data_IF_343496654355
#
_entry.id   IF_343496654355
#
_cell.length_a   1.000
_cell.length_b   1.000
_cell.length_c   1.000
_cell.angle_alpha   90.00
_cell.angle_beta   90.00
_cell.angle_gamma   90.00
#
_symmetry.space_group_name_H-M   'P 1'
#
loop_
_entity.id
_entity.type
_entity.pdbx_description
1 polymer ?
#
# COMPACT_ATOMS: atom_id res chain seq x y z
N UNK A 1 -83.58 5.46 -61.27
CA UNK A 1 -83.97 4.55 -62.39
C UNK A 1 -83.14 4.83 -63.70
N UNK A 2 -82.61 4.30 -64.52
CA UNK A 2 -82.31 5.51 -65.71
C UNK A 2 -83.07 5.41 -66.77
N UNK A 3 -83.34 6.11 -67.56
CA UNK A 3 -84.32 6.36 -68.63
C UNK A 3 -83.00 6.74 -69.78
N UNK A 4 -82.69 5.80 -70.99
CA UNK A 4 -82.50 6.39 -71.51
C UNK A 4 -83.61 7.23 -72.85
N UNK A 5 -83.05 8.26 -72.94
CA UNK A 5 -84.44 9.16 -73.84
C UNK A 5 -83.99 8.58 -75.47
N UNK A 6 -85.08 7.99 -76.16
CA UNK A 6 -84.78 8.65 -77.43
C UNK A 6 -85.01 10.11 -77.62
N UNK A 7 -84.37 10.80 -78.78
CA UNK A 7 -84.90 12.46 -78.91
C UNK A 7 -86.40 12.12 -79.80
N UNK A 8 -87.40 12.56 -78.88
CA UNK A 8 -88.67 12.58 -79.57
C UNK A 8 -89.18 13.65 -80.43
N UNK A 9 -88.40 14.28 -81.28
CA UNK A 9 -88.10 15.69 -82.22
C UNK A 9 -88.92 17.32 -81.50
N UNK A 10 -88.73 16.99 -80.78
CA UNK A 10 -89.00 18.23 -79.68
C UNK A 10 -87.86 19.00 -78.97
N UNK A 11 -86.87 18.15 -79.53
CA UNK A 11 -85.58 19.45 -79.37
C UNK A 11 -84.70 19.94 -80.04
N UNK A 12 -84.97 21.46 -79.86
CA UNK A 12 -84.49 22.62 -80.96
C UNK A 12 -82.61 22.37 -80.63
N UNK A 13 -82.38 21.40 -81.98
CA UNK A 13 -80.93 21.12 -82.15
C UNK A 13 -80.35 22.48 -83.22
N UNK A 14 -80.46 23.85 -83.25
CA UNK A 14 -80.13 24.95 -84.37
C UNK A 14 -78.92 25.04 -83.95
N UNK A 15 -78.28 25.05 -82.94
CA UNK A 15 -77.42 25.50 -82.54
C UNK A 15 -76.00 24.87 -82.65
N UNK A 16 -76.28 22.94 -82.87
CA UNK A 16 -75.08 22.58 -83.07
C UNK A 16 -74.46 22.39 -84.78
N UNK A 17 -73.07 22.28 -84.58
CA UNK A 17 -72.58 22.74 -86.23
C UNK A 17 -72.73 21.39 -86.74
N UNK A 18 -73.37 21.78 -88.15
CA UNK A 18 -73.35 20.54 -89.05
C UNK A 18 -71.83 20.06 -89.28
N UNK A 19 -72.43 18.84 -89.44
CA UNK A 19 -70.89 17.82 -90.54
C UNK A 19 -69.80 18.52 -91.31
N UNK A 20 -70.71 19.21 -92.17
CA UNK A 20 -70.56 20.24 -93.20
C UNK A 20 -69.80 21.42 -92.93
N UNK A 21 -69.93 22.09 -92.25
CA UNK A 21 -69.30 23.24 -91.08
C UNK A 21 -68.53 23.14 -90.77
N UNK A 22 -68.05 21.99 -89.84
CA UNK A 22 -66.54 21.33 -89.47
C UNK A 22 -65.82 21.06 -90.45
N UNK A 23 -66.09 20.54 -91.52
CA UNK A 23 -65.56 19.78 -92.08
C UNK A 23 -64.36 21.14 -93.53
N UNK A 24 -65.79 22.55 -93.39
CA UNK A 24 -65.00 23.47 -94.13
C UNK A 24 -64.25 24.72 -93.45
N UNK A 25 -64.00 24.07 -92.24
CA UNK A 25 -63.08 24.90 -91.01
C UNK A 25 -61.93 24.13 -91.25
N UNK A 26 -62.17 22.96 -90.72
CA UNK A 26 -60.48 21.57 -91.43
C UNK A 26 -59.85 21.98 -92.64
N UNK A 27 -60.46 22.56 -93.54
CA UNK A 27 -59.70 22.75 -95.23
C UNK A 27 -59.11 23.97 -95.03
N UNK A 28 -59.98 25.04 -94.52
CA UNK A 28 -59.25 26.50 -94.14
C UNK A 28 -58.31 26.29 -92.98
N UNK A 29 -57.86 25.74 -91.98
CA UNK A 29 -56.65 25.26 -90.79
C UNK A 29 -55.41 24.70 -92.24
N UNK A 30 -55.61 24.05 -92.65
CA UNK A 30 -55.01 23.32 -93.29
C UNK A 30 -54.33 24.15 -94.69
N UNK A 31 -54.90 24.85 -95.03
CA UNK A 31 -54.93 25.98 -96.24
C UNK A 31 -53.41 26.77 -95.04
N UNK A 32 -53.49 27.38 -94.35
CA UNK A 32 -52.89 28.27 -93.46
C UNK A 32 -50.91 27.32 -92.83
N UNK A 33 -50.93 26.32 -93.26
CA UNK A 33 -49.82 25.54 -93.08
C UNK A 33 -49.05 25.86 -93.43
N UNK A 34 -47.50 26.18 -93.90
CA UNK A 34 -46.56 26.22 -94.65
C UNK A 34 -45.80 25.11 -94.97
N UNK A 35 -45.68 24.88 -96.57
CA UNK A 35 -44.73 23.63 -96.90
C UNK A 35 -43.27 23.47 -96.36
N UNK A 36 -42.78 22.46 -95.89
CA UNK A 36 -41.76 22.36 -95.17
C UNK A 36 -41.18 21.11 -95.99
N UNK A 37 -41.64 20.73 -97.20
CA UNK A 37 -41.43 19.49 -98.20
C UNK A 37 -39.60 20.27 -98.71
N UNK A 38 -39.04 20.85 -98.64
CA UNK A 38 -37.66 21.18 -99.58
C UNK A 38 -36.72 21.41 -97.78
N UNK A 39 -37.00 21.55 -96.30
CA UNK A 39 -36.09 21.81 -95.70
C UNK A 39 -34.81 21.06 -95.48
N UNK A 40 -34.94 19.35 -95.92
CA UNK A 40 -33.69 18.90 -95.85
C UNK A 40 -33.65 18.28 -97.36
N UNK A 41 -32.55 17.45 -98.30
CA UNK A 41 -32.55 16.73 -99.46
C UNK A 41 -31.33 16.31 -99.72
N UNK A 42 -30.17 16.46 -98.80
CA UNK A 42 -28.88 15.66 -99.06
C UNK A 42 -27.99 16.27 -97.58
N UNK A 43 -27.90 15.04 -96.61
CA UNK A 43 -27.05 14.93 -95.67
C UNK A 43 -26.12 14.14 -96.53
N UNK A 44 -24.62 14.66 -95.80
CA UNK A 44 -23.64 13.32 -95.82
C UNK A 44 -22.53 13.79 -94.66
N UNK A 45 -22.61 12.25 -93.90
CA UNK A 45 -22.08 11.76 -93.04
C UNK A 45 -20.21 12.16 -93.13
N UNK A 46 -19.48 12.80 -92.19
CA UNK A 46 -18.43 12.86 -92.58
C UNK A 46 -17.53 11.69 -92.25
N UNK A 47 -16.80 11.26 -93.73
CA UNK A 47 -15.86 10.05 -93.70
C UNK A 47 -14.34 10.74 -93.60
N UNK A 48 -14.14 10.14 -91.88
CA UNK A 48 -12.99 10.81 -91.14
C UNK A 48 -11.68 9.45 -91.91
N UNK A 49 -11.25 10.03 -92.78
CA UNK A 49 -10.19 9.11 -93.92
C UNK A 49 -8.81 9.08 -93.30
N UNK A 50 -8.86 10.32 -92.27
CA UNK A 50 -7.12 10.45 -91.54
C UNK A 50 -7.26 9.93 -90.12
N UNK A 51 -8.59 9.41 -89.81
CA UNK A 51 -8.61 8.94 -88.65
C UNK A 51 -7.96 7.12 -88.81
N UNK A 52 -7.01 6.75 -87.17
CA UNK A 52 -6.88 5.74 -87.41
C UNK A 52 -7.59 4.06 -87.35
N UNK A 53 -8.73 4.61 -87.49
CA UNK A 53 -10.13 3.98 -87.68
C UNK A 53 -10.25 3.36 -89.18
N UNK A 54 -9.48 4.16 -90.10
CA UNK A 54 -9.89 3.81 -91.37
C UNK A 54 -8.81 2.83 -91.89
N UNK A 55 -7.76 2.55 -91.31
CA UNK A 55 -6.70 1.89 -91.30
C UNK A 55 -6.66 0.05 -90.69
N UNK A 56 -7.99 -0.23 -90.39
CA UNK A 56 -8.51 -1.31 -89.77
C UNK A 56 -8.78 -1.94 -91.48
N UNK A 57 -8.30 -3.27 -91.28
CA UNK A 57 -8.72 -4.17 -92.64
C UNK A 57 -9.51 -5.30 -92.29
N UNK A 58 -9.87 -5.99 -93.00
CA UNK A 58 -10.44 -7.23 -92.82
C UNK A 58 -9.64 -8.43 -92.38
N UNK A 59 -8.17 -8.40 -92.47
CA UNK A 59 -7.59 -9.18 -91.91
C UNK A 59 -7.61 -8.63 -90.25
N UNK A 60 -7.31 -7.45 -90.13
CA UNK A 60 -7.55 -6.79 -88.56
C UNK A 60 -8.87 -6.96 -87.67
N UNK A 61 -9.74 -6.83 -88.72
CA UNK A 61 -11.08 -7.65 -87.51
C UNK A 61 -11.42 -9.28 -87.84
N UNK A 62 -10.56 -9.75 -88.79
CA UNK A 62 -10.20 -11.34 -88.38
C UNK A 62 -9.36 -11.99 -86.99
N UNK A 63 -8.41 -11.72 -86.66
CA UNK A 63 -7.66 -11.37 -85.69
C UNK A 63 -7.87 -11.32 -84.61
N UNK A 64 -9.09 -10.02 -84.80
CA UNK A 64 -9.54 -9.71 -83.52
C UNK A 64 -10.99 -10.86 -83.22
N UNK A 65 -11.32 -11.27 -84.02
CA UNK A 65 -12.61 -12.22 -84.23
C UNK A 65 -11.65 -13.83 -83.38
N UNK A 66 -10.62 -13.95 -83.49
CA UNK A 66 -9.86 -15.16 -83.06
C UNK A 66 -9.11 -14.84 -81.90
N UNK A 67 -9.49 -13.73 -81.64
CA UNK A 67 -9.13 -13.72 -79.71
C UNK A 67 -10.68 -13.81 -78.80
N UNK A 68 -11.28 -14.85 -78.94
CA UNK A 68 -12.16 -15.38 -77.99
C UNK A 68 -11.32 -16.25 -77.28
N UNK A 69 -11.67 -16.07 -76.38
CA UNK A 69 -10.87 -16.64 -75.05
C UNK A 69 -11.57 -18.22 -74.26
N UNK A 70 -12.31 -18.84 -75.54
CA UNK A 70 -12.99 -19.66 -75.79
C UNK A 70 -12.04 -20.67 -76.96
N UNK A 71 -11.70 -22.19 -76.73
CA UNK A 71 -11.16 -22.90 -77.81
C UNK A 71 -12.27 -23.11 -78.60
N UNK A 72 -12.21 -23.34 -79.77
CA UNK A 72 -13.29 -23.58 -80.79
C UNK A 72 -12.85 -24.69 -81.87
N UNK A 73 -11.47 -25.13 -81.02
CA UNK A 73 -10.72 -26.58 -81.83
C UNK A 73 -9.81 -25.82 -83.12
N UNK A 74 -9.18 -24.68 -82.82
CA UNK A 74 -8.59 -24.43 -84.07
C UNK A 74 -6.98 -24.09 -83.46
N UNK A 75 -6.82 -24.38 -82.24
CA UNK A 75 -5.65 -24.62 -81.45
C UNK A 75 -4.90 -25.34 -81.57
N UNK A 76 -3.55 -25.49 -81.79
CA UNK A 76 -2.55 -27.36 -81.46
C UNK A 76 -2.20 -27.40 -80.17
N UNK A 77 -2.91 -27.83 -80.01
CA UNK A 77 -2.49 -28.84 -78.27
C UNK A 77 -1.84 -29.83 -78.23
N UNK A 78 -1.50 -30.64 -79.40
CA UNK A 78 -0.76 -31.45 -79.37
C UNK A 78 0.66 -31.47 -78.13
N UNK A 79 1.10 -30.70 -78.12
CA UNK A 79 2.32 -30.86 -77.19
C UNK A 79 1.93 -30.64 -75.94
N UNK A 80 0.30 -30.85 -75.32
CA UNK A 80 0.05 -30.82 -74.08
C UNK A 80 -0.24 -32.61 -73.36
N UNK A 81 0.27 -32.77 -72.31
CA UNK A 81 0.29 -33.80 -71.69
C UNK A 81 -1.58 -34.68 -71.83
N UNK A 82 -2.62 -35.12 -72.31
CA UNK A 82 -3.68 -35.69 -71.90
C UNK A 82 -3.37 -35.98 -70.44
N UNK A 83 -4.81 -36.02 -70.19
CA UNK A 83 -5.43 -36.52 -68.68
C UNK A 83 -4.79 -37.86 -68.49
N UNK A 84 -5.06 -38.83 -69.60
CA UNK A 84 -4.74 -40.15 -69.15
C UNK A 84 -3.37 -40.47 -69.23
N UNK A 85 -2.03 -39.54 -69.91
CA UNK A 85 -1.09 -39.54 -70.38
C UNK A 85 -0.35 -39.04 -69.04
N UNK A 86 -1.00 -37.91 -68.02
CA UNK A 86 -0.55 -37.63 -67.10
C UNK A 86 -1.10 -38.76 -65.87
N UNK A 87 -2.06 -39.72 -65.78
CA UNK A 87 -2.43 -40.82 -64.97
C UNK A 87 -1.87 -42.09 -65.05
N UNK A 88 -1.47 -42.18 -66.30
CA UNK A 88 -0.57 -43.31 -66.44
C UNK A 88 0.87 -43.08 -65.57
N UNK A 89 1.68 -41.64 -65.83
CA UNK A 89 3.12 -41.34 -65.12
C UNK A 89 2.73 -41.35 -64.06
N UNK A 90 1.57 -41.20 -63.17
CA UNK A 90 1.25 -41.02 -61.71
C UNK A 90 1.28 -42.40 -60.94
N UNK A 91 0.95 -43.47 -62.06
CA UNK A 91 0.65 -44.89 -61.55
C UNK A 91 2.13 -45.54 -62.16
N UNK A 92 3.15 -45.53 -62.58
CA UNK A 92 4.26 -45.61 -62.88
C UNK A 92 5.36 -45.13 -61.94
N UNK A 93 5.17 -43.87 -61.38
CA UNK A 93 6.26 -43.60 -60.55
C UNK A 93 5.50 -44.02 -58.74
N UNK A 94 4.40 -44.56 -58.54
CA UNK A 94 3.66 -44.98 -57.61
C UNK A 94 4.58 -46.91 -57.46
N UNK A 95 4.68 -47.50 -58.48
CA UNK A 95 5.13 -48.27 -58.78
C UNK A 95 6.85 -48.90 -58.49
N UNK A 96 7.19 -47.59 -58.40
CA UNK A 96 8.44 -47.45 -58.80
C UNK A 96 9.34 -47.15 -56.80
N UNK A 97 8.14 -46.79 -56.38
CA UNK A 97 8.35 -46.38 -54.56
C UNK A 97 8.56 -47.59 -53.94
N UNK A 98 9.70 -48.22 -53.89
CA UNK A 98 10.02 -49.66 -52.75
C UNK A 98 8.90 -49.38 -51.76
N UNK A 99 8.16 -50.63 -50.97
CA UNK A 99 7.60 -50.75 -50.25
C UNK A 99 8.91 -50.34 -48.58
N UNK A 100 8.60 -49.98 -47.91
CA UNK A 100 9.20 -48.96 -46.54
C UNK A 100 8.61 -49.33 -45.39
N UNK A 101 7.76 -49.79 -45.46
CA UNK A 101 6.77 -50.25 -44.20
C UNK A 101 7.55 -51.55 -43.46
N UNK A 102 8.37 -52.60 -44.10
CA UNK A 102 9.59 -52.95 -43.39
C UNK A 102 10.54 -52.34 -43.02
N UNK A 103 11.05 -51.19 -43.05
CA UNK A 103 12.64 -51.17 -43.18
C UNK A 103 12.98 -50.44 -41.46
N UNK A 104 12.37 -50.50 -40.73
CA UNK A 104 12.25 -50.45 -39.09
C UNK A 104 11.63 -50.80 -38.61
N UNK A 105 11.54 -52.56 -38.20
CA UNK A 105 10.74 -53.27 -37.15
C UNK A 105 10.68 -53.28 -36.37
N UNK A 106 12.07 -52.75 -35.39
CA UNK A 106 13.03 -52.99 -34.53
C UNK A 106 14.35 -51.82 -34.56
N UNK A 107 13.52 -50.89 -33.49
CA UNK A 107 15.27 -49.56 -33.08
C UNK A 107 15.16 -50.08 -31.63
N UNK A 108 16.51 -49.99 -31.38
CA UNK A 108 16.71 -49.89 -30.27
C UNK A 108 17.49 -48.95 -29.31
N UNK A 109 17.03 -47.62 -28.84
CA UNK A 109 17.62 -46.70 -28.34
C UNK A 109 19.15 -47.25 -27.23
N UNK A 110 20.18 -46.60 -27.45
CA UNK A 110 21.42 -46.52 -26.90
C UNK A 110 21.28 -46.65 -25.42
N UNK A 111 21.18 -47.25 -24.54
CA UNK A 111 20.98 -47.18 -23.23
C UNK A 111 23.09 -47.28 -22.59
N UNK A 112 22.99 -46.10 -21.88
CA UNK A 112 24.12 -45.23 -21.40
C UNK A 112 24.10 -45.56 -20.41
N UNK A 113 24.90 -47.17 -20.12
CA UNK A 113 24.48 -47.58 -18.51
C UNK A 113 25.87 -46.68 -17.88
N UNK A 114 26.49 -46.17 -18.75
CA UNK A 114 27.44 -45.46 -17.37
C UNK A 114 27.48 -44.16 -17.44
N UNK A 115 26.21 -43.23 -17.55
CA UNK A 115 25.36 -42.15 -17.39
C UNK A 115 25.38 -41.95 -16.09
N UNK A 116 25.49 -41.12 -15.10
CA UNK A 116 24.58 -40.90 -13.78
C UNK A 116 23.34 -41.36 -14.07
N UNK A 117 22.36 -40.72 -15.07
CA UNK A 117 20.63 -41.26 -15.26
C UNK A 117 20.50 -42.64 -14.70
N UNK A 118 21.55 -43.42 -15.40
CA UNK A 118 21.38 -45.04 -15.25
C UNK A 118 21.23 -45.59 -13.91
N UNK A 119 21.35 -44.96 -13.02
CA UNK A 119 21.22 -45.19 -10.76
C UNK A 119 20.16 -44.50 -10.66
N UNK A 120 19.45 -43.48 -11.45
CA UNK A 120 17.85 -43.47 -11.12
C UNK A 120 17.09 -44.53 -10.68
N UNK A 121 16.72 -45.05 -9.71
CA UNK A 121 15.87 -46.07 -9.53
C UNK A 121 14.25 -45.34 -9.28
N UNK A 122 13.43 -46.51 -9.16
CA UNK A 122 12.41 -45.98 -8.41
C UNK A 122 12.17 -45.29 -7.14
N UNK A 123 13.06 -45.56 -6.30
CA UNK A 123 13.33 -44.84 -4.91
C UNK A 123 13.37 -43.44 -5.50
N UNK A 124 14.64 -43.04 -6.43
CA UNK A 124 14.76 -42.24 -6.36
C UNK A 124 13.78 -41.32 -7.20
N UNK A 125 12.66 -41.76 -8.10
CA UNK A 125 11.75 -40.85 -8.41
C UNK A 125 10.68 -40.83 -7.47
N UNK A 126 10.96 -41.91 -6.94
CA UNK A 126 9.54 -41.32 -5.34
C UNK A 126 10.28 -40.02 -4.35
N UNK A 127 11.48 -40.40 -4.71
CA UNK A 127 11.73 -39.28 -3.49
C UNK A 127 11.86 -37.87 -4.03
N UNK A 128 12.24 -37.31 -5.71
CA UNK A 128 11.88 -36.36 -6.44
C UNK A 128 10.74 -36.02 -6.19
N UNK A 129 9.71 -36.73 -6.17
CA UNK A 129 8.55 -36.72 -6.06
C UNK A 129 7.97 -35.77 -5.00
N UNK A 130 8.70 -36.39 -3.85
CA UNK A 130 8.03 -36.12 -2.23
C UNK A 130 9.05 -34.44 -2.22
N UNK A 131 9.95 -34.27 -3.56
CA UNK A 131 10.32 -33.11 -3.07
C UNK A 131 9.93 -31.99 -3.42
N UNK A 132 8.64 -31.81 -4.38
CA UNK A 132 7.62 -30.82 -3.97
C UNK A 132 6.57 -30.56 -3.16
N UNK A 133 7.27 -29.24 -2.49
CA UNK A 133 6.69 -29.07 -1.35
C UNK A 133 5.14 -29.05 -1.20
N UNK A 134 4.30 -29.90 -1.65
CA UNK A 134 2.91 -30.36 -1.28
C UNK A 134 3.25 -31.68 -0.46
N UNK A 135 2.82 -31.49 0.80
CA UNK A 135 2.78 -32.64 1.58
C UNK A 135 1.57 -33.46 0.93
N UNK A 136 1.61 -34.84 0.81
CA UNK A 136 0.93 -35.84 -0.28
C UNK A 136 0.45 -37.26 0.72
N UNK A 137 0.58 -36.62 2.30
CA UNK A 137 0.07 -37.52 3.21
C UNK A 137 0.87 -38.66 3.75
N UNK A 138 1.99 -38.36 3.37
CA UNK A 138 3.48 -39.86 3.24
C UNK A 138 4.55 -38.91 4.45
N UNK A 139 4.69 -37.87 4.29
CA UNK A 139 5.15 -36.94 5.29
C UNK A 139 4.75 -36.68 7.34
N UNK A 140 5.24 -37.64 7.83
CA UNK A 140 5.04 -37.89 9.61
C UNK A 140 5.38 -36.37 9.72
N UNK A 141 4.14 -35.40 10.20
CA UNK A 141 4.06 -34.32 10.56
C UNK A 141 3.53 -33.81 11.97
N UNK A 142 3.61 -34.82 12.58
CA UNK A 142 2.95 -35.08 13.71
C UNK A 142 3.13 -34.71 15.04
N UNK A 143 4.51 -34.02 14.47
CA UNK A 143 5.69 -32.87 15.57
C UNK A 143 5.16 -31.34 15.29
N UNK A 144 4.78 -31.05 14.30
CA UNK A 144 4.31 -29.65 13.41
C UNK A 144 2.83 -29.61 14.30
N UNK A 145 2.76 -28.05 14.41
CA UNK A 145 1.72 -27.25 14.75
C UNK A 145 0.73 -27.65 13.59
N UNK A 146 -1.00 -27.95 13.70
CA UNK A 146 -1.41 -27.69 12.71
C UNK A 146 -2.86 -27.08 13.16
N UNK A 147 -3.33 -26.16 12.03
CA UNK A 147 -3.92 -25.13 11.83
C UNK A 147 -5.27 -24.94 12.87
N UNK A 148 -5.85 -26.41 12.89
CA UNK A 148 -6.77 -26.49 14.17
C UNK A 148 -6.21 -26.71 15.77
N UNK A 149 -5.50 -26.66 15.85
CA UNK A 149 -4.17 -26.21 16.47
C UNK A 149 -3.44 -25.20 17.65
N UNK A 150 -3.63 -24.54 16.66
CA UNK A 150 -2.21 -23.15 16.67
C UNK A 150 -4.04 -21.59 16.62
N UNK A 151 -3.63 -20.59 17.15
CA UNK A 151 -4.52 -19.80 16.77
C UNK A 151 -3.75 -18.78 15.67
N UNK A 152 -4.27 -18.73 13.98
CA UNK A 152 -4.11 -17.59 13.19
C UNK A 152 -4.12 -16.37 13.57
N UNK A 153 -3.31 -15.82 12.98
CA UNK A 153 -2.94 -14.08 12.89
C UNK A 153 -4.25 -13.27 12.86
N UNK A 154 -5.06 -14.25 11.92
CA UNK A 154 -6.74 -13.24 11.48
C UNK A 154 -7.84 -13.73 12.31
N UNK A 155 -7.18 -14.51 13.12
CA UNK A 155 -8.49 -14.85 14.00
C UNK A 155 -9.61 -14.09 14.53
N UNK A 156 -10.63 -14.01 13.86
CA UNK A 156 -11.87 -12.67 13.90
C UNK A 156 -12.99 -13.43 15.51
N UNK A 157 -12.83 -14.76 15.82
CA UNK A 157 -13.38 -15.15 16.52
C UNK A 157 -13.17 -15.08 17.93
N UNK A 158 -14.00 -15.13 19.31
CA UNK A 158 -13.24 -15.39 20.82
C UNK A 158 -12.61 -16.47 20.75
N UNK A 159 -11.29 -16.50 21.29
CA UNK A 159 -10.66 -17.54 21.93
C UNK A 159 -10.89 -17.84 23.41
N UNK A 160 -11.21 -19.17 23.89
CA UNK A 160 -11.28 -18.72 25.17
C UNK A 160 -10.28 -19.95 25.89
N UNK A 161 -9.10 -19.95 26.47
CA UNK A 161 -7.77 -20.53 26.70
C UNK A 161 -8.67 -22.00 27.42
N UNK A 162 -8.39 -23.00 27.77
CA UNK A 162 -8.46 -24.31 28.56
C UNK A 162 -7.56 -25.07 29.46
N UNK A 163 -6.21 -24.38 29.45
CA UNK A 163 -4.96 -24.66 29.84
C UNK A 163 -4.35 -23.55 30.28
N UNK A 164 -3.41 -24.05 31.32
CA UNK A 164 -2.28 -23.14 31.53
C UNK A 164 -1.14 -22.61 30.86
N UNK A 165 -0.78 -23.19 29.79
CA UNK A 165 0.29 -23.09 28.36
C UNK A 165 -0.04 -23.40 27.15
N UNK A 166 -0.33 -21.88 26.70
CA UNK A 166 -0.49 -21.32 25.74
C UNK A 166 -0.09 -20.21 25.43
N UNK A 167 1.14 -20.55 24.65
CA UNK A 167 2.47 -19.78 24.22
C UNK A 167 2.13 -18.08 23.74
N UNK A 168 1.27 -18.15 22.82
CA UNK A 168 0.15 -16.94 22.06
C UNK A 168 -0.30 -16.45 23.21
N UNK A 169 -1.38 -17.23 23.90
CA UNK A 169 -2.13 -16.41 25.19
C UNK A 169 -1.76 -15.51 26.00
N UNK A 170 -0.19 -16.30 26.52
CA UNK A 170 -0.03 -15.34 27.86
C UNK A 170 0.82 -13.89 26.70
N UNK A 171 1.21 -13.40 25.41
CA UNK A 171 1.67 -12.42 25.82
C UNK A 171 0.24 -11.66 24.60
N UNK A 172 -0.82 -11.97 24.76
CA UNK A 172 -1.81 -11.62 23.99
C UNK A 172 -2.61 -10.78 25.26
N UNK A 173 -2.58 -11.72 26.35
CA UNK A 173 -3.39 -11.51 27.82
C UNK A 173 -2.56 -10.42 28.59
N UNK A 174 -1.24 -10.29 28.27
CA UNK A 174 0.01 -9.41 29.00
C UNK A 174 -0.42 -8.14 28.56
N UNK A 175 -0.67 -8.21 27.00
CA UNK A 175 -0.53 -7.17 26.15
C UNK A 175 -2.27 -6.41 26.22
N UNK A 176 -3.64 -7.53 25.95
CA UNK A 176 -5.16 -6.81 25.76
C UNK A 176 -5.51 -6.90 27.22
N UNK A 177 -5.18 -7.87 28.49
CA UNK A 177 -5.42 -7.90 29.66
C UNK A 177 -4.23 -6.56 30.99
N UNK A 178 -3.41 -6.82 30.17
CA UNK A 178 -2.26 -5.41 31.24
C UNK A 178 -2.13 -4.30 31.17
N UNK A 179 -3.27 -3.80 29.46
CA UNK A 179 -3.60 -2.62 29.11
C UNK A 179 -3.91 -1.45 30.01
N UNK A 180 -4.43 -1.81 31.16
CA UNK A 180 -5.20 -0.97 32.13
C UNK A 180 -3.96 -0.33 32.16
N UNK A 181 -4.23 0.88 32.16
CA UNK A 181 -3.28 2.04 32.62
C UNK A 181 -2.84 2.34 34.27
N UNK A 182 -1.48 1.77 34.17
CA UNK A 182 -0.94 1.07 35.24
C UNK A 182 -1.12 2.69 36.62
N UNK A 183 -1.73 2.89 37.39
CA UNK A 183 -2.18 3.94 38.25
C UNK A 183 -1.38 3.54 39.64
N UNK A 184 -0.91 4.70 40.32
CA UNK A 184 -0.10 4.66 41.26
C UNK A 184 -0.72 5.73 41.87
N UNK A 185 0.01 5.94 43.46
CA UNK A 185 -0.92 5.83 44.54
C UNK A 185 0.46 6.57 45.77
N UNK A 186 0.51 7.68 46.42
CA UNK A 186 1.13 8.24 46.97
C UNK A 186 1.33 7.41 48.12
N UNK A 187 2.85 6.41 48.50
CA UNK A 187 3.40 5.73 49.15
C UNK A 187 3.90 4.64 48.44
N UNK A 188 3.20 4.45 46.96
CA UNK A 188 4.04 3.27 46.41
C UNK A 188 5.60 2.50 45.89
N UNK A 189 5.76 1.62 46.45
CA UNK A 189 7.39 1.22 45.64
C UNK A 189 7.04 0.95 44.72
N UNK A 190 7.66 1.89 43.78
CA UNK A 190 8.00 2.10 41.66
C UNK A 190 8.89 2.89 41.19
N UNK A 191 9.72 3.19 40.35
CA UNK A 191 10.05 3.08 39.29
C UNK A 191 11.51 3.41 40.42
N UNK A 192 11.82 2.69 41.12
CA UNK A 192 13.18 3.05 41.76
C UNK A 192 12.95 3.32 43.16
N UNK A 193 11.94 3.87 43.56
CA UNK A 193 11.82 4.82 44.72
C UNK A 193 10.29 4.65 45.30
N UNK A 194 10.23 5.73 46.37
CA UNK A 194 8.64 5.85 46.97
C UNK A 194 7.75 6.88 46.31
N UNK A 195 6.75 6.39 45.26
CA UNK A 195 5.85 7.62 45.06
C UNK A 195 5.70 9.06 46.00
N UNK A 196 5.40 9.93 45.65
CA UNK A 196 5.28 11.76 46.81
C UNK A 196 4.49 12.15 46.57
N UNK A 197 4.05 12.14 44.90
CA UNK A 197 3.37 12.95 44.27
C UNK A 197 2.41 12.44 42.85
N UNK A 198 1.01 12.04 42.38
CA UNK A 198 0.59 11.81 41.41
C UNK A 198 -0.05 12.84 40.90
N UNK A 199 -0.50 12.79 39.39
CA UNK A 199 -1.62 13.80 38.52
C UNK A 199 -2.80 12.99 38.71
N UNK A 200 -3.72 13.79 38.24
CA UNK A 200 -4.75 13.49 38.48
C UNK A 200 -5.51 12.16 37.97
N UNK A 201 -4.42 11.48 36.46
CA UNK A 201 -4.73 10.09 36.40
C UNK A 201 -4.15 9.29 37.15
N UNK A 202 -3.33 9.46 38.12
CA UNK A 202 -2.36 8.66 38.31
C UNK A 202 -1.34 7.69 37.55
N UNK A 203 -1.66 7.71 36.32
CA UNK A 203 0.09 7.06 35.89
C UNK A 203 0.80 8.31 35.18
N UNK A 204 1.12 9.58 36.14
CA UNK A 204 2.05 10.35 35.87
C UNK A 204 2.29 10.79 37.33
N UNK A 205 3.52 10.68 37.85
CA UNK A 205 3.91 11.00 38.87
C UNK A 205 5.63 11.34 39.38
N UNK A 206 5.73 12.00 40.71
CA UNK A 206 7.45 11.51 41.15
C UNK A 206 7.53 10.71 42.20
N UNK A 207 9.10 10.21 42.33
CA UNK A 207 9.23 9.22 43.13
C UNK A 207 10.70 10.04 44.35
N UNK A 208 10.86 9.62 45.20
CA UNK A 208 11.85 9.73 45.57
C UNK A 208 12.78 8.44 46.49
N UNK A 209 13.92 9.07 46.27
CA UNK A 209 15.18 7.46 46.86
C UNK A 209 14.84 7.21 48.05
N UNK A 210 14.57 5.87 48.13
CA UNK A 210 14.24 5.24 49.71
C UNK A 210 15.18 5.60 50.53
N UNK A 211 16.27 6.28 50.74
CA UNK A 211 17.47 6.85 51.60
C UNK A 211 17.98 8.09 51.18
N UNK A 212 18.84 9.05 52.23
CA UNK A 212 18.82 10.02 51.75
C UNK A 212 20.52 9.93 51.30
N UNK A 213 20.84 11.09 50.47
CA UNK A 213 22.22 10.66 49.41
C UNK A 213 23.35 11.41 50.31
N UNK A 214 22.91 12.17 50.94
CA UNK A 214 23.46 13.00 52.36
C UNK A 214 24.01 13.26 53.44
N UNK A 215 24.48 13.17 54.33
CA UNK A 215 23.99 13.56 55.46
C UNK A 215 24.26 15.39 55.91
N UNK A 216 25.26 16.03 54.67
CA UNK A 216 25.31 17.31 54.89
C UNK A 216 26.38 17.66 53.83
N UNK A 217 26.03 18.79 52.78
CA UNK A 217 26.83 18.60 51.69
C UNK A 217 26.31 20.14 51.19
N UNK A 218 27.04 20.72 50.36
CA UNK A 218 27.10 22.19 49.79
C UNK A 218 26.01 22.21 48.72
N UNK A 219 25.18 23.43 48.60
CA UNK A 219 24.64 23.86 47.31
C UNK A 219 25.11 24.17 46.26
N UNK A 220 26.51 24.05 45.93
CA UNK A 220 26.79 25.35 44.84
C UNK A 220 28.53 24.25 44.72
N UNK A 221 29.09 24.56 43.82
CA UNK A 221 30.70 23.97 43.38
C UNK A 221 31.97 25.05 43.84
N UNK A 222 31.70 25.62 44.79
CA UNK A 222 32.78 26.64 45.73
C UNK A 222 32.76 27.91 44.96
N UNK A 223 32.17 28.49 44.16
CA UNK A 223 32.46 29.85 43.94
C UNK A 223 30.91 30.18 43.43
N UNK A 224 30.94 31.48 44.43
CA UNK A 224 29.51 32.17 44.31
C UNK A 224 28.96 32.83 42.71
N UNK A 225 28.35 32.15 42.40
CA UNK A 225 27.53 32.58 41.13
C UNK A 225 25.50 32.60 41.19
N UNK A 226 24.90 32.90 40.29
CA UNK A 226 23.47 32.62 40.18
C UNK A 226 23.03 32.22 39.01
N UNK A 227 22.96 30.71 39.44
CA UNK A 227 22.56 30.23 38.10
C UNK A 227 21.14 30.27 37.45
N UNK A 228 20.51 31.03 38.06
CA UNK A 228 18.49 31.34 37.65
C UNK A 228 17.83 30.03 37.83
N UNK A 229 18.04 28.70 38.39
CA UNK A 229 17.60 27.93 38.89
C UNK A 229 16.35 28.24 39.75
N UNK A 230 15.44 28.96 39.18
CA UNK A 230 14.27 29.60 40.14
C UNK A 230 12.88 29.03 40.24
N UNK A 231 12.69 27.50 38.97
CA UNK A 231 11.02 27.01 39.19
C UNK A 231 10.94 25.86 40.48
N UNK A 232 9.57 26.52 40.68
CA UNK A 232 9.31 26.05 42.08
C UNK A 232 7.83 25.56 41.81
N UNK A 233 7.51 24.59 40.65
CA UNK A 233 6.57 23.98 40.99
C UNK A 233 6.72 22.08 40.54
N UNK A 234 6.00 21.34 40.75
CA UNK A 234 5.91 20.00 40.43
C UNK A 234 6.74 19.88 38.87
N UNK A 235 7.80 18.61 38.90
CA UNK A 235 8.57 18.57 37.79
C UNK A 235 9.30 20.01 37.24
N UNK A 236 9.46 20.60 38.49
CA UNK A 236 10.71 21.73 38.10
C UNK A 236 12.12 21.63 38.41
N UNK A 237 12.45 20.74 39.49
CA UNK A 237 13.49 19.96 39.68
C UNK A 237 14.21 19.74 39.06
N UNK A 238 13.89 18.79 37.80
CA UNK A 238 14.74 18.39 37.01
C UNK A 238 15.29 19.33 36.22
N UNK A 239 14.87 19.83 35.83
CA UNK A 239 15.30 21.34 35.30
C UNK A 239 16.56 22.45 35.86
N UNK A 240 15.80 22.88 37.39
CA UNK A 240 16.33 23.31 38.42
C UNK A 240 18.05 22.54 38.12
N UNK A 241 18.01 21.68 38.55
CA UNK A 241 19.02 20.94 38.48
C UNK A 241 20.27 20.56 37.37
N UNK A 242 19.54 20.50 35.91
CA UNK A 242 20.43 20.63 35.15
C UNK A 242 21.34 22.22 34.84
N UNK A 243 20.14 22.76 34.95
CA UNK A 243 20.87 24.59 35.21
C UNK A 243 21.57 25.02 36.07
N UNK A 244 21.49 24.50 37.64
CA UNK A 244 22.75 24.27 38.62
C UNK A 244 24.08 23.74 38.02
N UNK A 245 24.18 22.57 37.62
CA UNK A 245 25.06 21.91 37.04
C UNK A 245 25.90 22.74 36.00
N UNK A 246 25.22 22.58 34.78
CA UNK A 246 25.53 23.48 33.37
C UNK A 246 26.51 24.98 33.89
N UNK A 247 25.52 25.64 34.75
CA UNK A 247 25.81 26.76 35.45
C UNK A 247 27.02 26.68 35.75
N UNK A 248 26.79 26.15 37.09
CA UNK A 248 28.38 25.44 37.75
C UNK A 248 29.63 25.66 37.16
N UNK A 249 29.61 24.77 36.13
CA UNK A 249 31.49 24.50 35.43
C UNK A 249 31.50 26.26 34.82
N UNK A 250 30.59 27.03 34.30
CA UNK A 250 30.81 28.70 33.94
C UNK A 250 31.18 29.36 35.30
N UNK A 251 30.45 29.26 36.18
CA UNK A 251 30.72 30.15 37.29
C UNK A 251 32.03 30.04 38.05
N UNK A 252 32.37 28.77 38.17
CA UNK A 252 33.92 28.44 38.46
C UNK A 252 33.73 26.93 39.57
N UNK A 253 33.55 25.99 39.10
CA UNK A 253 33.71 24.63 40.00
C UNK A 253 34.94 24.11 40.60
N UNK A 254 35.06 23.79 41.23
CA UNK A 254 35.76 23.74 42.62
C UNK A 254 36.47 21.81 42.42
N UNK A 255 35.96 21.25 41.88
CA UNK A 255 35.67 19.44 41.91
C UNK A 255 35.18 18.80 42.88
N UNK A 256 34.79 19.42 43.79
CA UNK A 256 34.10 19.19 45.17
C UNK A 256 32.16 18.43 44.93
N UNK A 257 31.90 18.11 45.43
CA UNK A 257 30.26 17.43 45.45
C UNK A 257 29.41 18.29 45.67
N UNK A 258 28.12 18.54 45.14
CA UNK A 258 27.30 19.61 45.99
C UNK A 258 26.05 18.95 45.29
N UNK A 259 24.98 19.13 46.18
CA UNK A 259 24.30 18.96 46.15
C UNK A 259 23.05 18.79 44.85
N UNK A 260 23.13 19.12 44.10
CA UNK A 260 22.90 18.86 42.60
C UNK A 260 23.54 17.68 41.85
N UNK A 261 24.75 17.81 41.55
CA UNK A 261 25.48 16.65 41.35
C UNK A 261 25.30 15.30 41.91
N UNK A 262 25.27 15.11 43.34
CA UNK A 262 24.94 14.16 44.03
C UNK A 262 23.67 13.55 43.41
N UNK A 263 22.55 14.00 43.15
CA UNK A 263 21.57 13.79 42.87
C UNK A 263 21.68 13.30 41.31
N UNK A 264 22.27 14.38 40.93
CA UNK A 264 22.19 13.76 39.16
C UNK A 264 22.82 12.96 38.62
N UNK A 265 24.24 12.16 39.66
CA UNK A 265 24.74 11.02 39.37
C UNK A 265 24.35 9.93 40.33
N UNK A 266 23.25 9.67 40.93
CA UNK A 266 22.62 9.01 41.25
C UNK A 266 22.03 7.72 40.48
N UNK A 267 22.86 6.73 40.49
CA UNK A 267 21.84 5.39 40.09
C UNK A 267 21.40 4.52 40.98
N UNK A 268 20.41 3.89 40.66
CA UNK A 268 19.43 3.10 41.80
C UNK A 268 19.08 1.90 41.07
N UNK A 269 19.08 0.72 41.09
CA UNK A 269 18.89 -0.62 40.35
C UNK A 269 17.78 -1.08 41.33
N UNK A 270 16.52 -1.19 40.90
CA UNK A 270 15.53 -2.27 41.75
C UNK A 270 14.99 -3.27 40.77
N UNK A 271 14.68 -4.84 40.74
CA UNK A 271 14.18 -5.64 39.78
C UNK A 271 14.83 -5.90 38.54
N UNK A 272 15.96 -5.91 38.45
CA UNK A 272 17.06 -5.93 37.41
C UNK A 272 16.73 -4.68 36.45
N UNK A 273 15.94 -3.17 37.07
CA UNK A 273 16.67 -2.12 36.15
C UNK A 273 16.83 -0.94 36.39
N UNK A 274 17.97 -0.34 35.57
CA UNK A 274 18.62 1.04 36.51
C UNK A 274 17.81 2.46 36.63
N UNK A 275 17.59 2.98 37.09
CA UNK A 275 17.28 4.27 37.55
C UNK A 275 18.65 5.42 37.75
N UNK A 276 18.31 6.61 36.32
CA UNK A 276 19.60 7.72 36.35
C UNK A 276 19.42 8.68 36.54
N UNK A 277 18.10 8.48 36.08
CA UNK A 277 16.98 10.20 36.14
C UNK A 277 16.89 11.04 37.24
N UNK A 278 17.64 11.01 38.34
CA UNK A 278 17.84 11.32 39.53
C UNK A 278 17.82 13.01 39.74
N UNK A 279 17.71 13.74 40.57
CA UNK A 279 17.83 15.45 40.28
C UNK A 279 17.52 15.88 41.92
N UNK A 280 17.66 17.07 42.15
CA UNK A 280 17.53 17.91 43.76
C UNK A 280 16.32 18.21 43.19
N UNK A 281 15.13 18.45 44.33
CA UNK A 281 13.90 18.80 44.03
C UNK A 281 14.11 20.32 44.28
N UNK A 282 12.93 20.79 43.40
CA UNK A 282 12.16 22.01 43.64
C UNK A 282 11.82 22.02 45.02
N UNK A 283 11.65 23.72 45.02
CA UNK A 283 10.75 24.14 46.27
C UNK A 283 9.59 23.16 46.68
N UNK A 284 8.86 23.31 45.84
CA UNK A 284 7.59 22.77 46.07
C UNK A 284 7.59 20.70 45.83
N UNK A 285 8.54 20.49 45.40
CA UNK A 285 8.25 19.30 45.55
C UNK A 285 8.92 18.91 46.89
N UNK A 286 10.09 19.19 47.24
CA UNK A 286 10.65 19.06 48.39
C UNK A 286 9.72 19.26 49.38
N UNK A 287 8.41 20.44 49.12
CA UNK A 287 7.04 20.31 50.20
C UNK A 287 6.12 19.05 50.20
N UNK A 288 5.95 19.02 49.19
CA UNK A 288 5.16 17.34 49.16
C UNK A 288 5.64 16.12 49.30
N UNK A 289 7.48 16.75 49.47
CA UNK A 289 7.85 15.12 50.05
C UNK A 289 7.91 15.14 51.58
N UNK A 290 7.85 16.29 51.95
CA UNK A 290 7.58 16.70 53.58
C UNK A 290 6.29 16.33 54.22
N UNK A 291 5.27 17.08 53.11
CA UNK A 291 3.88 16.45 53.63
C UNK A 291 3.11 15.19 53.52
N UNK A 292 4.18 14.33 52.70
CA UNK A 292 3.68 12.64 52.63
C UNK A 292 5.02 11.96 53.24
N UNK A 293 5.91 12.60 54.01
CA UNK A 293 7.16 12.15 54.87
C UNK A 293 6.58 10.39 55.71
N UNK A 294 5.29 10.63 56.37
CA UNK A 294 4.85 9.65 57.20
C UNK A 294 4.94 8.53 56.38
N UNK A 295 3.72 8.99 55.31
CA UNK A 295 4.21 7.41 54.48
C UNK A 295 5.10 6.88 53.43
N UNK A 296 5.93 7.90 53.17
CA UNK A 296 7.34 7.59 52.38
C UNK A 296 7.88 7.07 53.10
N UNK A 297 8.35 6.89 54.56
CA UNK A 297 9.13 6.84 55.38
C UNK A 297 8.89 5.65 56.09
N UNK A 298 7.43 4.82 56.19
CA UNK A 298 7.02 3.66 56.12
C UNK A 298 7.17 2.66 54.93
N UNK A 299 7.01 3.22 53.72
CA UNK A 299 7.28 2.54 52.61
C UNK A 299 8.94 2.17 51.95
N UNK A 300 9.82 3.16 52.55
CA UNK A 300 10.97 3.22 52.22
C UNK A 300 11.45 1.94 53.34
N UNK A 301 11.02 2.27 54.88
CA UNK A 301 12.04 1.68 55.90
C UNK A 301 11.48 -0.42 55.04
N UNK A 302 10.01 -0.34 54.63
CA UNK A 302 9.91 -1.95 54.28
C UNK A 302 10.40 -2.22 52.84
N UNK A 303 10.81 -1.42 52.42
CA UNK A 303 12.08 -1.44 51.55
C UNK A 303 13.35 -1.63 51.24
N UNK A 304 13.70 -1.90 52.82
CA UNK A 304 15.22 -1.85 52.91
C UNK A 304 16.04 -0.86 52.45
N UNK A 305 15.14 0.81 52.73
CA UNK A 305 16.31 1.74 52.91
C UNK A 305 15.77 2.74 54.25
N UNK A 306 15.49 3.72 54.27
CA UNK A 306 15.52 4.85 55.48
C UNK A 306 14.86 5.82 55.37
N UNK A 307 13.92 5.88 56.28
CA UNK A 307 13.11 7.45 56.49
C UNK A 307 14.24 8.48 56.61
N UNK A 308 12.91 9.75 56.01
CA UNK A 308 14.09 11.21 55.91
C UNK A 308 14.22 11.73 57.63
N UNK A 309 15.57 11.72 57.65
CA UNK A 309 16.13 12.30 59.06
C UNK A 309 15.51 13.47 59.35
N UNK A 310 15.67 14.08 60.76
CA UNK A 310 14.80 15.27 60.89
C UNK A 310 16.01 16.23 60.91
N UNK A 311 16.48 16.64 59.38
CA UNK A 311 17.57 17.57 59.47
C UNK A 311 16.60 18.63 58.36
N UNK A 312 17.97 19.80 57.66
CA UNK A 312 17.09 20.14 56.29
C UNK A 312 17.49 19.55 55.14
N UNK A 313 16.69 20.59 54.03
CA UNK A 313 17.41 19.59 52.86
C UNK A 313 17.43 20.37 51.60
N UNK A 314 18.07 20.31 51.44
CA UNK A 314 18.18 21.57 49.68
C UNK A 314 17.31 21.34 49.06
N UNK A 315 16.59 22.45 48.32
CA UNK A 315 16.45 22.68 47.09
C UNK A 315 17.05 22.91 45.74
N UNK A 316 16.47 22.57 45.26
CA UNK A 316 17.08 23.10 43.91
C UNK A 316 17.08 24.67 43.45
N UNK A 317 15.81 25.23 44.32
CA UNK A 317 14.99 26.77 44.18
C UNK A 317 16.61 27.61 44.42
N UNK A 318 17.04 28.77 43.34
CA UNK A 318 17.70 29.51 44.21
C UNK A 318 16.89 30.84 44.17
N UNK A 319 17.48 31.40 45.29
CA UNK A 319 17.12 32.78 45.59
C UNK A 319 18.00 34.04 45.01
N UNK A 320 19.62 33.65 45.80
CA UNK A 320 20.11 34.57 45.17
C UNK A 320 21.89 33.75 44.46
N UNK A 321 23.16 35.13 44.13
CA UNK A 321 24.38 34.19 44.42
C UNK A 321 24.57 34.10 45.75
N UNK A 322 24.16 33.93 46.59
CA UNK A 322 24.53 33.05 47.85
C UNK A 322 23.55 32.30 48.48
N UNK A 323 22.49 32.58 48.50
CA UNK A 323 20.90 31.68 48.96
C UNK A 323 20.40 31.17 48.00
N UNK A 324 20.12 29.93 48.78
CA UNK A 324 18.96 28.46 48.12
C UNK A 324 17.94 28.41 48.99
N UNK A 325 16.87 27.57 48.47
CA UNK A 325 15.91 27.03 49.82
C UNK A 325 16.19 26.24 50.11
N UNK A 326 15.49 25.87 51.30
CA UNK A 326 15.52 24.74 52.21
C UNK A 326 14.21 24.06 52.68
N UNK A 327 13.94 23.13 53.14
CA UNK A 327 12.82 22.69 53.85
C UNK A 327 13.61 21.60 55.44
N UNK A 328 12.71 22.37 56.16
CA UNK A 328 13.65 21.63 57.73
C UNK A 328 12.30 20.26 57.97
N UNK A 329 12.62 18.97 57.88
CA UNK A 329 12.09 17.64 57.90
C UNK A 329 11.98 17.32 59.27
N UNK A 330 12.02 18.10 60.34
CA UNK A 330 11.29 17.96 61.87
C UNK A 330 9.69 18.86 61.53
N UNK A 331 9.94 19.98 61.24
CA UNK A 331 8.26 20.26 61.56
C UNK A 331 7.94 20.85 60.03
N UNK A 332 8.59 21.09 58.69
CA UNK A 332 7.91 21.30 58.17
C UNK A 332 8.39 23.05 57.09
N UNK A 333 8.87 23.67 57.96
CA UNK A 333 8.97 25.48 57.57
C UNK A 333 9.93 24.83 56.10
N UNK A 334 10.05 26.02 55.68
CA UNK A 334 10.64 26.11 54.52
C UNK A 334 11.39 27.32 54.66
N UNK A 335 12.99 27.81 54.05
CA UNK A 335 13.49 29.23 54.57
C UNK A 335 14.51 29.16 53.58
N UNK A 336 15.07 29.76 53.43
CA UNK A 336 16.59 30.28 52.79
C UNK A 336 18.15 30.28 53.26
N UNK A 337 18.88 29.71 52.99
CA UNK A 337 20.28 30.21 54.19
C UNK A 337 21.37 29.84 53.17
N UNK A 338 22.71 30.29 53.26
CA UNK A 338 23.86 30.17 52.59
C UNK A 338 24.29 29.19 51.84
N UNK A 339 24.35 29.03 50.28
CA UNK A 339 24.88 27.65 50.06
C UNK A 339 26.62 27.05 50.47
N UNK A 340 26.69 27.74 51.44
CA UNK A 340 28.17 27.38 51.86
C UNK A 340 27.60 25.94 53.08
N UNK A 341 26.37 26.62 53.41
CA UNK A 341 26.43 25.52 54.69
C UNK A 341 25.84 24.13 54.05
N UNK A 342 26.16 23.03 55.02
CA UNK A 342 26.16 21.44 54.83
C UNK A 342 24.88 20.92 54.89
N UNK A 343 23.71 20.76 54.24
CA UNK A 343 22.83 20.41 54.75
C UNK A 343 22.25 18.84 53.90
N UNK A 344 21.74 17.61 54.11
CA UNK A 344 21.56 17.06 53.37
C UNK A 344 20.76 17.05 52.25
N UNK A 345 21.18 16.40 51.06
CA UNK A 345 20.28 16.05 50.09
C UNK A 345 19.25 14.70 49.75
N UNK A 346 18.12 14.35 49.41
CA UNK A 346 17.18 13.90 49.53
C UNK A 346 16.91 13.82 47.63
N UNK A 347 17.32 13.01 46.93
CA UNK A 347 17.36 12.89 45.43
C UNK A 347 15.18 12.77 44.88
N UNK A 348 14.85 12.63 43.87
CA UNK A 348 13.73 13.07 43.45
C UNK A 348 13.77 12.68 42.07
N UNK A 349 12.76 11.81 41.46
CA UNK A 349 12.93 11.55 39.75
C UNK A 349 11.30 11.80 39.37
N UNK A 350 11.26 11.73 38.17
CA UNK A 350 10.12 11.95 37.44
C UNK A 350 9.80 10.36 36.39
N UNK A 351 8.40 9.90 36.77
CA UNK A 351 7.77 9.15 35.66
C UNK A 351 6.81 9.26 34.99
N UNK A 352 6.89 9.00 33.85
CA UNK A 352 6.25 8.94 32.86
C UNK A 352 5.59 7.35 32.21
N UNK A 353 4.20 6.81 32.71
CA UNK A 353 4.08 5.67 32.27
C UNK A 353 3.04 6.17 30.40
N UNK A 354 3.91 5.62 29.97
CA UNK A 354 3.90 5.24 28.43
C UNK A 354 2.66 4.02 28.17
#
# INVERSE_FOLDING_TARGET
GNLSGVNTGDQDLSALATKTALGDSTAQVRSEIPDVSGFLTSETDPTFTSSQAANIDATDITNLGNLSGVNTGDQDLSALATKTALGDSTAQVRSEIPDVSGFLTSETDPTFTSSQAANIDATDITNLGNLSGVNTGDQDLSTLALKSNVLELDNTTAFTPDADYEPATKKYVDDNAGGGSITYSVGDFAQGGIVFWVDETGQHGLVCAKVDQSTGVRWYAGTYGVTRATGDGPFSGELNTSIIISSQVSIGDDGSDYAAQICNDLQVTEGGKTYGDWYLPSKEELNLMYQNKATINTTATANGGSGFASAYYWSSTETSNHLAWLQYFFFGAQGYCSKLLHLQSACCSGFLTI
#
